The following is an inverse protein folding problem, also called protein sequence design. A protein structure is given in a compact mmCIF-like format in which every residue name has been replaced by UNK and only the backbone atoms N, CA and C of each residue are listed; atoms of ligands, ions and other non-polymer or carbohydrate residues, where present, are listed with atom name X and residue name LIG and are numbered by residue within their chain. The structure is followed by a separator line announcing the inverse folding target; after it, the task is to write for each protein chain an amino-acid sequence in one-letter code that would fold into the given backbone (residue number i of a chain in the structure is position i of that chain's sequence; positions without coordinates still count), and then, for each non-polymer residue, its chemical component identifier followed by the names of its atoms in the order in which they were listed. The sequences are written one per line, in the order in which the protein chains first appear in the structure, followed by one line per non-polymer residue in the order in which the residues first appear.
data_IF_059097982160
#
_entry.id   IF_059097982160
#
_cell.length_a   1.000
_cell.length_b   1.000
_cell.length_c   1.000
_cell.angle_alpha   90.00
_cell.angle_beta   90.00
_cell.angle_gamma   90.00
#
_symmetry.space_group_name_H-M   'P 1'
#
loop_
_entity.id
_entity.type
_entity.pdbx_description
1 polymer ?
#
# COMPACT_ATOMS: atom_id res chain seq x y z
N UNK A 1 -7.32 39.70 6.72
CA UNK A 1 -6.13 39.35 6.81
C UNK A 1 -5.99 38.07 7.40
N UNK A 2 -6.52 36.63 6.73
CA UNK A 2 -6.26 35.79 7.16
C UNK A 2 -5.02 35.59 7.98
N UNK A 3 -4.45 35.08 9.20
CA UNK A 3 -3.21 34.58 9.92
C UNK A 3 -1.94 33.97 9.03
N UNK A 4 -1.10 34.80 8.84
CA UNK A 4 0.01 33.74 8.22
C UNK A 4 0.73 32.73 9.14
N UNK A 5 1.32 31.53 8.81
CA UNK A 5 1.59 30.32 9.33
C UNK A 5 2.87 30.29 9.53
N UNK A 6 4.37 30.79 9.82
CA UNK A 6 5.77 30.97 8.99
C UNK A 6 6.17 29.79 9.64
N UNK A 7 5.67 28.94 10.57
CA UNK A 7 6.20 27.54 11.35
C UNK A 7 5.20 26.90 11.55
N UNK A 8 5.42 25.32 11.64
CA UNK A 8 4.57 24.26 12.54
C UNK A 8 5.14 23.68 13.24
N UNK A 9 4.48 23.04 13.75
CA UNK A 9 4.86 21.73 15.41
C UNK A 9 4.32 20.39 14.84
N UNK A 10 4.48 19.99 15.99
CA UNK A 10 4.31 18.19 16.00
C UNK A 10 2.57 18.16 15.68
N UNK A 11 2.29 18.90 16.68
CA UNK A 11 0.43 18.16 16.81
C UNK A 11 0.25 19.26 15.53
N UNK A 12 0.36 20.21 15.10
CA UNK A 12 0.01 20.73 13.12
C UNK A 12 0.36 19.96 12.26
N UNK A 13 1.61 19.44 12.08
CA UNK A 13 1.74 18.13 11.07
C UNK A 13 0.64 17.13 11.31
N UNK A 14 0.57 16.51 12.45
CA UNK A 14 0.02 15.43 12.53
C UNK A 14 -1.68 15.74 11.77
N UNK A 15 -2.26 16.46 12.55
CA UNK A 15 -3.60 17.31 11.81
C UNK A 15 -3.54 17.42 10.44
N UNK A 16 -2.55 18.23 10.14
CA UNK A 16 -2.34 18.16 8.68
C UNK A 16 -2.67 16.96 8.00
N UNK A 17 -1.61 15.55 8.18
CA UNK A 17 -1.68 14.79 7.85
C UNK A 17 -3.24 13.92 7.98
N UNK A 18 -3.98 14.02 9.15
CA UNK A 18 -5.13 13.38 9.56
C UNK A 18 -6.19 13.92 8.09
N UNK A 19 -5.99 15.29 8.17
CA UNK A 19 -6.57 16.01 6.89
C UNK A 19 -6.62 15.31 5.08
N UNK A 20 -5.62 14.82 5.16
CA UNK A 20 -4.72 14.28 4.23
C UNK A 20 -5.60 13.16 4.01
N UNK A 21 -5.36 12.17 4.74
CA UNK A 21 -6.10 10.93 5.01
C UNK A 21 -7.58 10.79 4.82
N UNK A 22 -7.95 11.97 5.78
CA UNK A 22 -9.48 11.95 5.38
C UNK A 22 -9.69 12.35 3.38
N UNK A 23 -9.11 13.21 2.96
CA UNK A 23 -9.13 13.35 1.44
C UNK A 23 -8.93 12.08 0.69
N UNK A 24 -8.13 11.17 1.36
CA UNK A 24 -7.81 9.73 0.87
C UNK A 24 -9.28 8.62 0.74
N UNK A 25 -9.79 9.16 2.10
CA UNK A 25 -10.92 7.99 2.17
C UNK A 25 -12.58 8.55 0.94
N UNK A 26 -12.40 9.96 1.69
CA UNK A 26 -13.83 10.38 0.42
C UNK A 26 -13.49 10.54 -1.49
N UNK A 27 -11.90 9.90 -1.56
CA UNK A 27 -11.73 9.72 -3.01
C UNK A 27 -11.41 8.47 -3.17
N UNK A 28 -11.91 7.80 -2.37
CA UNK A 28 -11.15 5.85 -2.14
C UNK A 28 -11.72 5.45 -3.46
N UNK A 29 -13.24 5.26 -3.53
CA UNK A 29 -13.81 4.84 -5.26
C UNK A 29 -13.26 5.41 -6.28
N UNK A 30 -13.12 6.51 -6.65
CA UNK A 30 -12.28 7.33 -7.59
C UNK A 30 -11.04 6.78 -7.99
N UNK A 31 -10.48 6.78 -6.66
CA UNK A 31 -9.09 6.13 -6.74
C UNK A 31 -9.09 4.63 -8.00
N UNK A 32 -9.86 4.22 -7.03
CA UNK A 32 -10.09 2.48 -7.93
C UNK A 32 -10.49 2.83 -9.08
N UNK A 33 -11.50 3.79 -9.59
CA UNK A 33 -12.11 3.90 -10.76
C UNK A 33 -11.04 3.94 -11.61
N UNK A 34 -9.93 4.67 -11.32
CA UNK A 34 -9.12 5.01 -12.38
C UNK A 34 -8.07 4.27 -12.53
N UNK A 35 -7.43 2.94 -11.37
CA UNK A 35 -6.41 2.53 -11.49
C UNK A 35 -6.53 1.51 -12.59
N UNK A 36 -5.71 2.12 -13.79
CA UNK A 36 -5.45 0.84 -15.09
C UNK A 36 -3.89 0.90 -15.42
N UNK A 37 -3.15 1.17 -14.29
CA UNK A 37 -1.47 1.13 -14.05
C UNK A 37 -1.09 0.73 -13.18
N UNK A 38 -0.02 -0.27 -12.76
CA UNK A 38 0.58 -1.41 -14.51
C UNK A 38 -0.53 -2.45 -14.44
N UNK A 39 -1.37 -2.49 -13.38
CA UNK A 39 -2.51 -3.73 -13.46
C UNK A 39 -3.85 -3.00 -13.22
N UNK A 40 -4.91 -2.92 -13.93
CA UNK A 40 -6.20 -2.58 -13.65
C UNK A 40 -6.67 -3.17 -13.04
N UNK A 41 -6.64 -3.53 -11.73
CA UNK A 41 -7.51 -4.60 -10.68
C UNK A 41 -7.78 -3.18 -9.49
N UNK A 42 -8.47 -1.89 -9.73
CA UNK A 42 -8.94 -1.25 -9.05
C UNK A 42 -8.70 -1.00 -7.53
N UNK A 43 -7.71 -1.48 -7.30
CA UNK A 43 -7.10 -1.63 -5.46
C UNK A 43 -6.54 -0.09 -5.37
N UNK A 44 -5.54 0.82 -6.17
CA UNK A 44 -5.34 1.58 -5.59
C UNK A 44 -5.50 2.66 -4.09
N UNK A 45 -6.68 2.61 -4.54
CA UNK A 45 -7.59 3.78 -3.19
C UNK A 45 -7.43 2.34 -2.15
N UNK A 46 -7.99 1.72 -2.13
CA UNK A 46 -8.13 0.68 -1.16
C UNK A 46 -6.69 0.50 -0.52
N UNK A 47 -5.98 0.37 -1.30
CA UNK A 47 -4.46 0.44 -1.25
C UNK A 47 -4.07 1.65 0.29
N UNK A 48 -4.44 2.88 -1.02
CA UNK A 48 -3.70 4.43 0.44
C UNK A 48 -4.44 4.26 1.14
N UNK A 49 -5.75 3.89 1.16
CA UNK A 49 -6.63 4.08 2.47
C UNK A 49 -6.55 3.19 3.39
N UNK A 50 -5.81 1.99 3.29
CA UNK A 50 -5.19 1.19 4.08
C UNK A 50 -4.17 2.00 5.21
N UNK A 51 -3.17 2.38 4.04
CA UNK A 51 -1.92 2.99 4.47
C UNK A 51 -2.48 3.96 5.61
N UNK A 52 -3.49 5.30 5.46
CA UNK A 52 -4.29 6.18 5.57
C UNK A 52 -4.65 5.55 7.17
N UNK A 53 -5.19 4.56 7.10
CA UNK A 53 -6.02 3.92 8.44
C UNK A 53 -5.30 3.61 9.49
N UNK A 54 -3.99 2.59 8.77
CA UNK A 54 -2.94 2.64 9.88
C UNK A 54 -2.53 3.98 10.52
N UNK A 55 -1.96 4.67 9.80
CA UNK A 55 -1.95 6.31 10.53
C UNK A 55 -2.98 6.62 11.39
N UNK A 56 -3.85 6.93 10.72
CA UNK A 56 -4.78 7.62 11.60
C UNK A 56 -5.48 6.65 13.05
N UNK A 57 -5.06 5.34 12.98
CA UNK A 57 -5.34 4.57 14.17
C UNK A 57 -3.92 4.21 14.86
N UNK A 58 -3.05 4.21 14.84
CA UNK A 58 -1.20 3.93 15.58
C UNK A 58 -0.71 5.16 15.69
N UNK A 59 -0.89 6.51 14.50
CA UNK A 59 0.27 7.24 15.11
C UNK A 59 -0.83 8.61 16.06
N UNK A 60 0.32 8.97 16.95
CA UNK A 60 -0.44 10.04 17.87
C UNK A 60 0.39 10.98 18.04
N UNK A 61 0.42 12.44 18.10
CA UNK A 61 1.15 13.41 17.94
C UNK A 61 1.68 14.11 19.37
N UNK A 62 3.12 13.65 19.51
CA UNK A 62 4.38 13.75 20.30
C UNK A 62 4.39 15.56 20.57
N UNK A 63 5.68 15.39 21.76
CA UNK A 63 5.76 16.39 21.80
C UNK A 63 6.90 16.97 21.07
N UNK A 64 7.77 16.32 20.57
CA UNK A 64 8.77 16.86 19.81
C UNK A 64 8.05 16.63 18.18
N UNK A 65 8.41 17.33 17.39
CA UNK A 65 7.68 17.52 16.19
C UNK A 65 8.42 16.00 15.05
N UNK A 66 9.99 15.89 15.08
CA UNK A 66 10.75 14.90 14.64
C UNK A 66 10.22 13.35 15.35
N UNK A 67 9.42 13.37 16.46
CA UNK A 67 9.11 11.79 17.10
C UNK A 67 7.71 12.01 16.49
N UNK A 68 7.05 12.56 16.09
CA UNK A 68 5.80 12.82 16.00
C UNK A 68 5.89 12.30 14.05
N UNK A 69 6.49 12.77 13.12
CA UNK A 69 6.67 12.77 12.01
C UNK A 69 7.15 11.26 11.64
N UNK A 70 8.15 10.21 12.96
CA UNK A 70 8.61 9.22 13.13
C UNK A 70 7.56 7.95 13.23
N UNK A 71 6.65 8.89 13.99
CA UNK A 71 5.45 8.23 14.17
C UNK A 71 4.21 7.57 13.14
N UNK A 72 4.34 9.27 12.16
CA UNK A 72 3.36 8.89 11.34
C UNK A 72 3.92 8.01 10.38
N UNK A 73 5.57 8.32 10.02
CA UNK A 73 6.21 7.27 9.19
C UNK A 73 6.13 5.54 9.51
N UNK A 74 6.17 5.70 10.67
CA UNK A 74 6.18 4.26 11.04
C UNK A 74 4.84 3.44 10.94
N UNK A 75 3.69 4.14 11.60
CA UNK A 75 2.09 3.81 11.09
C UNK A 75 1.92 4.12 9.69
N UNK A 76 2.18 4.70 8.79
CA UNK A 76 2.22 4.55 7.59
C UNK A 76 3.32 2.81 6.63
N UNK A 77 4.07 2.94 7.30
CA UNK A 77 5.34 1.36 6.71
C UNK A 77 4.67 0.31 6.82
N UNK A 78 4.10 0.23 8.52
CA UNK A 78 3.38 -0.83 8.85
C UNK A 78 1.91 -0.97 8.21
N UNK A 79 1.12 0.51 8.02
CA UNK A 79 0.16 -0.44 7.21
C UNK A 79 0.12 0.10 6.03
N UNK A 80 1.09 0.15 5.53
CA UNK A 80 1.40 0.89 3.20
C UNK A 80 0.86 -0.83 2.55
N UNK A 81 -0.06 -0.71 1.82
CA UNK A 81 -0.33 -1.77 0.65
C UNK A 81 0.05 -1.35 -0.71
N UNK A 82 0.25 -2.43 -0.95
CA UNK A 82 0.33 -2.03 -2.91
C UNK A 82 1.63 -1.20 -2.92
N UNK A 83 1.98 -1.18 -4.26
CA UNK A 83 3.53 -0.38 -4.79
C UNK A 83 2.74 1.33 -4.15
N UNK A 84 2.00 1.91 -4.26
CA UNK A 84 1.30 3.19 -4.18
C UNK A 84 1.41 3.31 -2.68
N UNK A 85 1.07 2.73 -1.74
CA UNK A 85 0.92 2.70 -0.31
C UNK A 85 2.76 2.39 0.31
N UNK A 86 3.34 1.34 -0.34
CA UNK A 86 4.25 1.57 0.31
C UNK A 86 5.59 2.47 -0.54
N UNK A 87 5.24 3.23 -1.30
CA UNK A 87 6.19 4.36 -2.25
C UNK A 87 5.89 5.58 -1.09
N UNK A 88 4.43 5.69 -1.06
CA UNK A 88 3.85 6.96 -0.05
C UNK A 88 4.76 6.55 1.54
N UNK A 89 4.66 5.35 1.92
CA UNK A 89 4.96 5.36 2.91
C UNK A 89 6.83 6.01 3.12
N UNK A 90 7.09 5.38 2.05
CA UNK A 90 8.64 5.41 2.04
C UNK A 90 9.32 7.17 1.89
N UNK A 91 8.28 7.68 1.13
CA UNK A 91 8.30 9.16 1.60
C UNK A 91 8.39 9.69 2.65
N UNK A 92 7.77 9.43 3.18
CA UNK A 92 7.06 9.61 5.03
C UNK A 92 8.42 9.23 5.44
N UNK A 93 8.37 8.44 5.28
CA UNK A 93 10.10 7.83 6.28
C UNK A 93 11.22 8.77 5.71
N UNK A 94 11.31 8.92 4.58
CA UNK A 94 12.45 9.85 4.09
C UNK A 94 12.19 11.06 4.56
N UNK A 95 11.48 11.91 4.72
CA UNK A 95 11.09 13.10 5.91
C UNK A 95 11.25 13.15 6.65
N UNK A 96 10.77 11.75 7.89
CA UNK A 96 10.78 11.94 8.63
C UNK A 96 12.81 12.02 9.34
N UNK A 97 13.18 11.14 8.28
CA UNK A 97 14.83 11.21 8.65
C UNK A 97 15.20 12.50 7.99
N UNK A 98 14.90 13.23 7.68
CA UNK A 98 15.61 14.43 6.80
C UNK A 98 15.49 15.70 8.08
N UNK A 99 14.31 15.46 8.93
CA UNK A 99 13.64 16.37 10.12
C UNK A 99 14.75 16.68 11.03
N UNK A 100 15.55 17.24 11.50
CA UNK A 100 16.47 17.31 12.37
C UNK A 100 16.25 17.81 14.17
N UNK A 101 16.82 18.11 14.96
CA UNK A 101 16.62 17.88 16.08
C UNK A 101 15.86 19.54 16.44
N UNK A 102 14.54 19.99 15.92
CA UNK A 102 14.16 21.20 16.21
C UNK A 102 12.48 20.93 16.81
N UNK A 103 12.07 21.92 17.60
CA UNK A 103 10.38 21.96 18.36
C UNK A 103 9.79 22.77 16.71
N UNK A 104 10.02 23.07 16.11
CA UNK A 104 9.01 23.73 14.82
C UNK A 104 9.64 23.89 13.09
N UNK A 105 8.84 23.60 12.51
CA UNK A 105 9.31 23.14 11.28
C UNK A 105 9.17 24.60 10.76
N UNK A 106 9.87 25.70 10.00
CA UNK A 106 9.96 26.51 9.20
C UNK A 106 9.16 26.30 7.77
N UNK A 107 8.61 27.04 7.00
CA UNK A 107 8.35 27.03 5.50
C UNK A 107 9.78 26.45 4.59
N UNK A 108 11.28 27.41 4.90
CA UNK A 108 12.15 26.57 4.45
C UNK A 108 12.63 25.07 4.34
N UNK A 109 12.76 25.26 6.21
CA UNK A 109 13.31 23.64 6.11
C UNK A 109 12.25 22.68 5.89
N UNK A 110 10.98 22.79 5.97
CA UNK A 110 9.85 21.96 5.57
C UNK A 110 10.10 21.33 3.95
N UNK A 111 10.42 22.57 2.67
CA UNK A 111 10.56 22.53 1.58
C UNK A 111 11.76 21.65 1.64
N UNK A 112 12.87 22.45 2.33
CA UNK A 112 14.35 21.44 1.89
C UNK A 112 14.08 19.90 2.20
N UNK A 113 13.57 20.06 3.64
CA UNK A 113 13.61 18.02 3.79
C UNK A 113 12.20 17.58 2.56
N UNK A 114 11.27 17.99 1.97
CA UNK A 114 10.18 16.90 1.34
C UNK A 114 11.04 17.07 -0.01
N UNK A 115 11.93 18.14 -0.61
CA UNK A 115 12.79 17.79 -1.39
C UNK A 115 13.50 16.71 -1.62
N UNK A 116 14.21 16.54 -0.38
CA UNK A 116 15.67 15.73 0.45
C UNK A 116 14.67 14.08 0.04
N UNK A 117 13.52 14.20 1.08
CA UNK A 117 12.73 12.64 1.28
C UNK A 117 12.52 12.43 -0.35
N UNK A 118 12.46 12.99 -1.44
CA UNK A 118 12.02 12.39 -2.73
C UNK A 118 13.02 11.21 -3.36
N UNK A 119 13.86 11.68 -2.77
CA UNK A 119 15.46 10.33 -3.05
C UNK A 119 15.05 9.00 -2.35
N UNK A 120 14.02 8.79 -1.01
CA UNK A 120 13.75 7.36 -0.84
C UNK A 120 13.02 6.90 -1.34
N UNK A 121 12.14 7.57 -1.77
CA UNK A 121 10.68 7.10 -2.87
C UNK A 121 11.21 6.55 -4.05
N UNK A 122 12.11 6.77 -5.01
CA UNK A 122 12.71 6.61 -6.07
C UNK A 122 13.92 5.41 -5.20
N UNK A 123 14.70 5.30 -4.35
CA UNK A 123 15.24 4.22 -3.92
C UNK A 123 14.48 3.30 -3.12
N UNK A 124 12.70 3.43 -3.06
CA UNK A 124 12.59 2.04 -3.22
C UNK A 124 12.10 0.83 -4.32
N UNK A 125 12.19 1.76 -5.06
CA UNK A 125 11.81 1.12 -6.03
C UNK A 125 12.44 0.74 -7.17
N UNK A 126 12.44 -0.70 -7.35
CA UNK A 126 13.64 -1.16 -8.44
C UNK A 126 13.90 -0.49 -9.85
N UNK A 127 12.50 0.01 -10.39
CA UNK A 127 12.57 0.34 -11.69
C UNK A 127 11.79 1.37 -11.69
N UNK A 128 12.00 2.72 -10.97
CA UNK A 128 11.29 3.77 -11.15
C UNK A 128 10.57 4.09 -12.84
N UNK A 129 9.51 4.34 -12.67
CA UNK A 129 8.70 4.74 -14.09
C UNK A 129 7.90 5.69 -13.94
N UNK A 130 8.38 7.18 -14.97
CA UNK A 130 8.25 8.22 -14.77
C UNK A 130 6.77 8.81 -15.26
N UNK A 131 5.93 9.68 -15.06
CA UNK A 131 4.01 9.67 -15.02
C UNK A 131 3.50 8.87 -14.08
N UNK A 132 4.28 8.86 -13.10
CA UNK A 132 3.56 8.05 -11.84
C UNK A 132 3.69 8.85 -10.35
N UNK A 133 2.85 8.32 -9.49
CA UNK A 133 3.02 8.98 -8.60
C UNK A 133 4.34 9.67 -8.33
N UNK A 134 5.45 8.87 -8.12
CA UNK A 134 6.55 9.12 -7.55
C UNK A 134 7.41 10.83 -8.98
N UNK A 135 6.76 11.05 -10.11
CA UNK A 135 6.88 12.10 -10.91
C UNK A 135 6.45 13.31 -9.90
N UNK A 136 4.88 13.12 -9.60
CA UNK A 136 4.40 14.31 -9.40
C UNK A 136 4.55 14.40 -7.30
N UNK A 137 5.23 13.70 -6.95
CA UNK A 137 6.21 13.81 -5.77
C UNK A 137 7.13 15.04 -6.50
N UNK A 138 8.06 14.27 -6.61
CA UNK A 138 9.62 15.18 -7.42
C UNK A 138 9.27 16.58 -7.77
N UNK A 139 8.29 16.52 -8.95
CA UNK A 139 7.81 17.78 -9.26
C UNK A 139 7.68 19.08 -8.25
N UNK A 140 6.40 18.34 -7.56
CA UNK A 140 5.98 18.98 -6.21
C UNK A 140 6.83 19.57 -5.06
N UNK A 141 7.76 18.74 -5.05
CA UNK A 141 8.60 18.63 -3.87
C UNK A 141 10.40 19.78 -4.38
N UNK A 142 9.95 19.54 -5.90
CA UNK A 142 11.30 20.38 -6.06
C UNK A 142 10.52 22.34 -6.50
N UNK A 143 9.26 21.87 -6.48
CA UNK A 143 8.79 23.05 -6.63
C UNK A 143 8.50 24.24 -5.52
N UNK A 144 8.15 23.66 -4.44
CA UNK A 144 8.29 24.32 -3.27
C UNK A 144 9.62 24.44 -3.00
N UNK A 145 10.76 23.60 -3.27
CA UNK A 145 12.26 24.31 -2.54
C UNK A 145 12.47 25.54 -3.44
N UNK A 146 12.08 25.84 -4.36
CA UNK A 146 12.08 26.78 -5.40
C UNK A 146 11.78 27.85 -4.73
N UNK A 147 10.51 27.60 -4.09
CA UNK A 147 10.06 28.88 -3.58
C UNK A 147 10.26 29.45 -1.74
N UNK A 148 11.07 27.95 -1.62
CA UNK A 148 11.25 28.47 -0.43
C UNK A 148 11.89 29.14 0.40
N UNK A 149 12.72 30.34 -0.10
CA UNK A 149 13.07 31.51 0.09
C UNK A 149 11.91 33.05 -0.29
N UNK A 150 10.65 32.91 -0.83
CA UNK A 150 10.23 33.63 -1.80
C UNK A 150 8.94 33.78 -0.72
N UNK A 151 8.57 32.59 0.05
CA UNK A 151 7.94 32.45 1.10
C UNK A 151 7.95 31.99 1.91
N UNK A 152 7.39 33.00 3.55
CA UNK A 152 7.20 32.24 4.83
C UNK A 152 6.00 32.03 5.41
N UNK A 153 4.91 31.73 4.50
CA UNK A 153 3.98 31.69 4.79
C UNK A 153 3.52 29.92 4.68
N UNK A 154 2.98 29.07 5.07
CA UNK A 154 2.44 27.77 5.14
C UNK A 154 1.72 27.65 3.56
N UNK A 155 0.37 28.27 4.05
CA UNK A 155 -0.58 28.56 3.31
C UNK A 155 -0.60 28.61 1.67
N UNK A 156 0.69 29.79 1.65
CA UNK A 156 0.82 30.11 0.08
C UNK A 156 1.80 29.42 -0.70
N UNK A 157 3.05 28.67 0.69
CA UNK A 157 3.57 27.46 -0.27
C UNK A 157 2.89 26.40 -0.42
N UNK A 158 2.02 25.44 -0.08
CA UNK A 158 0.94 24.89 -0.30
C UNK A 158 -0.05 24.92 -1.37
N UNK A 159 -0.59 25.97 -1.66
CA UNK A 159 -1.39 26.55 -2.05
C UNK A 159 -0.50 26.63 -4.07
N UNK A 160 0.42 26.91 -3.97
CA UNK A 160 1.44 27.03 -4.77
C UNK A 160 2.01 26.08 -4.96
N UNK A 161 2.53 25.14 -4.35
CA UNK A 161 2.95 23.36 -4.41
C UNK A 161 1.74 22.68 -5.14
N UNK A 162 0.35 23.00 -4.52
CA UNK A 162 -0.66 22.03 -4.81
C UNK A 162 -1.06 22.27 -6.48
N UNK A 163 -0.87 23.77 -6.66
CA UNK A 163 -0.76 24.15 -8.06
C UNK A 163 0.17 23.38 -9.30
N UNK A 164 1.40 23.36 -8.54
CA UNK A 164 2.50 22.86 -9.36
C UNK A 164 1.86 20.75 -9.78
N UNK A 165 1.51 20.14 -8.36
CA UNK A 165 1.14 18.77 -8.63
C UNK A 165 -0.17 18.61 -8.92
N UNK A 166 -0.82 19.09 -9.89
CA UNK A 166 -1.87 19.05 -10.19
C UNK A 166 -1.78 19.53 -11.68
N UNK A 167 -0.74 19.88 -12.10
CA UNK A 167 -0.36 20.35 -13.58
C UNK A 167 0.48 19.27 -13.57
N UNK A 168 1.87 18.38 -12.67
CA UNK A 168 2.37 17.16 -13.14
C UNK A 168 1.67 16.20 -13.20
N UNK A 169 0.18 15.64 -12.53
CA UNK A 169 -0.78 14.70 -12.08
C UNK A 169 -1.37 15.20 -13.91
N UNK A 170 -1.73 16.15 -14.29
CA UNK A 170 -2.14 16.20 -15.61
C UNK A 170 -1.11 15.68 -16.54
N UNK A 171 0.00 15.70 -16.22
CA UNK A 171 0.80 15.10 -17.21
C UNK A 171 1.63 13.35 -17.59
N UNK A 172 1.12 12.77 -16.44
CA UNK A 172 0.48 11.42 -16.35
C UNK A 172 0.29 11.19 -17.35
N UNK A 173 -1.07 11.50 -17.86
CA UNK A 173 -1.78 10.77 -18.99
C UNK A 173 -0.60 10.86 -20.52
N UNK A 174 -0.12 12.10 -20.47
CA UNK A 174 0.90 12.19 -21.66
C UNK A 174 2.13 11.70 -21.62
N UNK A 175 2.60 11.05 -20.30
CA UNK A 175 4.02 10.53 -20.15
C UNK A 175 3.74 8.77 -20.31
N UNK A 176 2.05 8.12 -19.90
CA UNK A 176 2.26 6.81 -19.96
C UNK A 176 0.80 6.51 -20.99
N UNK A 177 1.01 5.92 -21.91
CA UNK A 177 0.75 5.36 -23.03
C UNK A 177 -0.89 4.49 -22.89
N UNK A 178 -0.93 3.69 -22.00
CA UNK A 178 -1.90 3.04 -20.94
C UNK A 178 -3.07 4.56 -20.43
N UNK A 179 -2.14 5.34 -19.73
CA UNK A 179 -3.19 6.18 -19.36
C UNK A 179 -3.53 7.46 -20.29
N UNK A 180 -3.12 7.51 -21.11
CA UNK A 180 -3.68 8.29 -22.23
C UNK A 180 -4.84 7.69 -23.21
N UNK A 181 -5.06 6.06 -23.53
CA UNK A 181 -5.69 5.35 -23.75
C UNK A 181 -6.68 5.40 -23.09
N UNK A 182 -6.68 5.26 -21.90
CA UNK A 182 -7.71 5.15 -20.73
C UNK A 182 -8.42 6.62 -20.49
N UNK A 183 -8.20 8.10 -20.74
CA UNK A 183 -8.24 9.11 -20.55
C UNK A 183 -8.44 9.29 -19.38
N UNK A 184 -6.86 8.82 -18.20
CA UNK A 184 -7.50 8.98 -17.42
C UNK A 184 -5.90 9.33 -16.48
N UNK A 185 -5.72 9.80 -15.28
CA UNK A 185 -4.19 10.60 -14.67
C UNK A 185 -4.04 9.21 -14.20
N UNK A 186 -2.69 8.80 -13.51
CA UNK A 186 -2.42 8.34 -12.43
C UNK A 186 -3.03 7.97 -11.46
N UNK A 187 -3.77 6.85 -10.89
CA UNK A 187 -4.28 6.66 -9.34
C UNK A 187 -3.46 7.10 -8.28
N UNK A 188 -2.22 6.45 -8.47
CA UNK A 188 -1.75 6.71 -7.51
C UNK A 188 -0.98 8.35 -6.85
N UNK A 189 -0.77 8.66 -8.03
CA UNK A 189 -0.21 10.19 -8.25
C UNK A 189 -1.95 11.26 -8.09
N UNK A 190 -2.84 10.78 -8.45
CA UNK A 190 -3.94 11.17 -7.62
C UNK A 190 -4.18 11.44 -6.33
N UNK A 191 -4.05 10.18 -5.57
CA UNK A 191 -3.86 10.01 -4.55
C UNK A 191 -3.03 10.64 -3.94
N UNK A 192 -1.69 11.27 -3.95
CA UNK A 192 -0.86 11.91 -3.37
C UNK A 192 -1.66 13.63 -3.74
N UNK A 193 -2.00 13.81 -4.71
CA UNK A 193 -2.90 15.31 -4.24
C UNK A 193 -4.04 15.69 -3.75
N UNK A 194 -4.67 14.16 -3.43
CA UNK A 194 -6.26 14.63 -2.88
C UNK A 194 -5.63 14.32 -1.23
N UNK A 195 -4.10 13.91 -0.97
CA UNK A 195 -3.65 13.94 -0.08
C UNK A 195 -3.32 15.70 0.20
N UNK A 196 -2.65 16.05 -0.10
CA UNK A 196 -2.49 17.86 -0.50
C UNK A 196 -3.15 18.73 -0.38
N UNK A 197 -4.52 18.45 -0.99
CA UNK A 197 -5.54 19.46 -1.01
C UNK A 197 -6.08 19.21 0.78
N UNK A 198 -6.42 17.72 1.23
CA UNK A 198 -6.43 17.87 2.65
C UNK A 198 -5.17 18.40 3.50
N UNK A 199 -4.15 18.56 3.15
CA UNK A 199 -3.37 19.09 4.27
C UNK A 199 -3.46 20.86 4.07
N UNK A 200 -3.09 21.32 2.68
CA UNK A 200 -3.85 22.79 2.41
C UNK A 200 -5.08 23.16 3.03
N UNK A 201 -6.36 22.00 3.01
CA UNK A 201 -7.70 22.62 3.73
C UNK A 201 -7.24 23.09 5.09
N UNK A 202 -6.69 22.17 6.15
CA UNK A 202 -6.32 21.65 7.24
C UNK A 202 -5.88 23.39 7.54
N UNK A 203 -4.77 23.90 6.92
CA UNK A 203 -4.10 25.21 7.20
C UNK A 203 -4.70 26.36 7.00
N UNK A 204 -5.50 26.22 5.73
CA UNK A 204 -6.14 27.49 5.35
C UNK A 204 -7.86 27.75 6.52
N UNK A 205 -8.20 26.55 6.70
CA UNK A 205 -9.43 26.21 7.44
C UNK A 205 -9.13 26.32 9.15
N UNK A 206 -8.49 26.09 9.11
CA UNK A 206 -8.14 25.30 10.96
C UNK A 206 -8.65 24.23 11.12
N UNK A 207 -8.89 23.97 12.30
CA UNK A 207 -9.08 22.48 12.98
C UNK A 207 -10.43 21.87 12.55
N UNK A 208 -9.97 21.42 11.24
CA UNK A 208 -12.06 20.48 11.03
C UNK A 208 -12.05 19.74 11.83
N UNK A 209 -13.26 19.64 12.31
CA UNK A 209 -13.40 18.12 13.18
C UNK A 209 -13.43 17.46 12.20
N UNK A 210 -12.22 16.34 12.59
CA UNK A 210 -12.16 14.83 11.39
C UNK A 210 -12.59 13.87 12.47
N UNK A 211 -13.95 13.26 11.88
CA UNK A 211 -14.62 11.98 12.31
C UNK A 211 -14.38 10.93 11.45
N UNK A 212 -13.58 10.04 12.09
CA UNK A 212 -12.79 8.33 11.77
C UNK A 212 -14.05 7.70 12.13
N UNK A 213 -15.01 7.64 12.93
CA UNK A 213 -15.20 6.34 13.31
C UNK A 213 -16.61 5.58 12.93
N UNK A 214 -16.45 6.24 11.59
CA UNK A 214 -18.05 5.73 10.18
C UNK A 214 -17.19 5.51 9.02
N UNK A 215 -16.14 5.93 8.98
CA UNK A 215 -15.29 5.50 7.79
C UNK A 215 -15.51 3.86 7.48
N UNK A 216 -16.02 3.37 6.58
CA UNK A 216 -15.81 1.96 6.37
C UNK A 216 -14.86 2.13 4.81
N UNK A 217 -13.98 0.95 5.16
CA UNK A 217 -13.50 0.81 3.94
C UNK A 217 -14.01 0.67 2.50
N UNK A 218 -14.31 1.11 1.84
CA UNK A 218 -15.43 1.20 0.49
C UNK A 218 -14.99 0.51 -0.66
N UNK A 219 -15.22 -1.11 -0.91
CA UNK A 219 -14.65 -1.83 -1.71
C UNK A 219 -15.04 -1.28 -2.86
N UNK A 220 -14.15 -1.54 -3.58
CA UNK A 220 -14.31 -1.41 -5.32
C UNK A 220 -15.41 -1.74 -5.92
N UNK A 221 -16.51 -1.30 -6.21
CA UNK A 221 -17.77 -2.02 -7.93
C UNK A 221 -16.30 -1.93 -8.59
N UNK A 222 -16.93 -3.43 -9.43
CA UNK A 222 -15.97 -3.66 -10.02
C UNK A 222 -16.60 -2.95 -11.74
N UNK A 223 -15.50 -1.52 -11.87
CA UNK A 223 -16.00 -1.22 -13.39
C UNK A 223 -15.47 -2.42 -14.25
N UNK A 224 -16.45 -2.39 -15.10
CA UNK A 224 -15.91 -3.74 -16.77
C UNK A 224 -14.72 -3.11 -17.20
N UNK A 225 -13.79 -4.02 -16.80
CA UNK A 225 -12.20 -3.37 -17.37
C UNK A 225 -12.31 -3.54 -18.92
N UNK A 226 -11.52 -2.89 -19.46
CA UNK A 226 -10.81 -2.47 -20.82
C UNK A 226 -9.51 -4.26 -21.25
N UNK A 227 -10.26 -5.07 -22.27
CA UNK A 227 -8.62 -5.79 -21.98
C UNK A 227 -7.40 -5.53 -22.07
N UNK A 228 -6.82 -6.60 -20.73
CA UNK A 228 -5.23 -5.68 -20.59
C UNK A 228 -4.30 -6.43 -21.17
N UNK A 229 -2.98 -5.34 -21.24
CA UNK A 229 -1.81 -6.08 -21.32
C UNK A 229 -1.75 -7.45 -20.02
N UNK A 230 -0.55 -8.14 -21.19
CA UNK A 230 -0.30 -9.32 -20.32
C UNK A 230 0.30 -9.52 -18.96
N UNK A 231 -0.67 -10.08 -17.73
CA UNK A 231 -0.31 -10.59 -16.84
C UNK A 231 0.88 -11.47 -16.49
N UNK A 232 2.48 -11.12 -16.45
CA UNK A 232 3.20 -11.77 -16.22
C UNK A 232 3.44 -12.63 -15.65
N UNK A 233 3.35 -12.22 -13.98
CA UNK A 233 3.27 -13.11 -12.95
C UNK A 233 1.88 -12.86 -12.40
N UNK A 234 1.44 -14.10 -11.51
CA UNK A 234 0.42 -14.65 -10.90
C UNK A 234 0.17 -13.89 -9.42
N UNK A 235 0.88 -13.71 -8.84
CA UNK A 235 1.14 -13.47 -7.27
C UNK A 235 1.34 -12.00 -6.94
N UNK A 236 0.34 -11.21 -6.55
CA UNK A 236 1.03 -9.96 -5.90
C UNK A 236 1.54 -10.51 -4.41
N UNK A 237 2.55 -10.48 -4.16
CA UNK A 237 3.33 -10.91 -2.78
C UNK A 237 4.23 -9.52 -1.91
N UNK A 238 3.75 -9.68 -0.71
CA UNK A 238 3.88 -8.65 0.25
C UNK A 238 4.57 -9.40 1.53
N UNK A 239 5.14 -8.19 2.37
CA UNK A 239 5.89 -9.35 3.53
C UNK A 239 5.75 -7.76 4.29
N UNK A 240 6.41 -7.98 5.52
CA UNK A 240 6.86 -7.49 6.82
C UNK A 240 7.75 -7.93 7.60
N UNK A 241 9.39 -7.67 7.49
CA UNK A 241 10.41 -7.87 8.12
C UNK A 241 10.96 -7.06 8.99
N UNK A 242 10.43 -7.52 9.99
CA UNK A 242 11.50 -7.08 11.21
C UNK A 242 12.87 -7.86 11.53
N UNK A 243 14.05 -6.96 11.91
CA UNK A 243 15.12 -7.63 12.65
C UNK A 243 16.76 -6.51 12.19
N UNK A 244 17.43 -6.63 12.13
CA UNK A 244 18.72 -5.89 12.46
C UNK A 244 19.88 -5.88 11.73
N UNK A 245 20.18 -4.42 10.71
CA UNK A 245 20.91 -4.65 9.83
C UNK A 245 20.11 -4.63 8.68
N UNK A 246 18.92 -4.52 8.09
CA UNK A 246 17.97 -5.14 7.00
C UNK A 246 18.69 -4.15 6.30
N UNK A 247 19.84 -4.47 5.12
CA UNK A 247 20.19 -3.80 3.84
C UNK A 247 19.05 -4.18 2.77
N UNK A 248 19.16 -2.87 2.28
CA UNK A 248 17.86 -2.69 0.67
C UNK A 248 18.63 -3.63 0.11
N UNK A 249 20.11 -3.45 -0.28
CA UNK A 249 20.68 -4.26 -1.53
C UNK A 249 20.62 -5.68 -1.31
N UNK A 250 20.48 -6.47 0.09
CA UNK A 250 20.50 -7.70 0.26
C UNK A 250 18.84 -8.37 -0.60
N UNK A 251 17.69 -7.69 0.21
CA UNK A 251 16.40 -7.86 -0.59
C UNK A 251 16.75 -8.01 -1.88
N UNK A 252 16.93 -6.32 -2.40
CA UNK A 252 16.74 -6.32 -3.71
C UNK A 252 17.67 -7.54 -4.96
N UNK A 253 18.82 -7.95 -3.92
CA UNK A 253 19.22 -8.74 -5.01
C UNK A 253 19.07 -10.76 -4.84
N UNK A 254 17.95 -10.31 -3.78
CA UNK A 254 17.60 -11.81 -3.57
C UNK A 254 16.25 -11.90 -4.15
N UNK A 255 15.35 -10.92 -4.52
CA UNK A 255 14.00 -10.24 -4.52
C UNK A 255 14.17 -10.58 -6.48
N UNK A 256 15.50 -10.00 -6.67
CA UNK A 256 15.24 -9.43 -8.51
C UNK A 256 15.06 -10.80 -9.39
N UNK A 257 15.55 -12.03 -9.15
CA UNK A 257 15.39 -13.31 -9.41
C UNK A 257 13.91 -13.76 -9.67
N UNK A 258 13.00 -13.50 -8.97
CA UNK A 258 11.87 -14.11 -8.67
C UNK A 258 10.40 -13.12 -9.63
N UNK A 259 10.94 -11.83 -9.84
CA UNK A 259 9.85 -11.48 -10.91
C UNK A 259 9.87 -9.62 -10.72
N UNK A 260 8.95 -9.37 -11.16
CA UNK A 260 9.06 -7.37 -11.42
C UNK A 260 7.92 -6.78 -10.42
N UNK A 261 8.06 -5.54 -10.65
CA UNK A 261 6.99 -4.49 -9.84
C UNK A 261 7.25 -4.58 -8.44
N UNK A 262 9.05 -4.11 -8.39
CA UNK A 262 9.75 -4.65 -6.81
C UNK A 262 9.76 -3.70 -6.24
N UNK A 263 9.09 -3.17 -4.82
CA UNK A 263 9.22 -2.24 -3.80
C UNK A 263 10.10 -2.49 -2.62
N UNK A 264 11.05 -1.82 -2.23
CA UNK A 264 11.36 -2.19 -0.68
C UNK A 264 11.55 -0.86 0.10
N UNK A 265 10.70 -0.92 0.57
CA UNK A 265 11.26 0.14 1.80
C UNK A 265 10.97 0.04 3.05
N UNK A 266 11.61 1.10 3.72
CA UNK A 266 12.05 0.94 5.68
C UNK A 266 13.23 1.59 5.63
N UNK A 267 13.88 0.85 6.94
CA UNK A 267 14.76 0.65 7.68
C UNK A 267 15.69 -0.54 7.91
N UNK A 268 17.09 0.18 8.22
CA UNK A 268 17.51 -0.91 8.82
C UNK A 268 16.72 -2.11 9.80
N UNK A 269 16.07 -1.75 10.23
CA UNK A 269 15.19 -2.78 11.59
C UNK A 269 13.75 -3.11 11.02
N UNK A 270 13.14 -2.91 10.15
CA UNK A 270 12.55 -2.70 9.43
C UNK A 270 11.82 -2.57 7.82
N UNK A 271 11.80 -3.54 7.34
CA UNK A 271 11.64 -3.90 5.84
C UNK A 271 10.26 -3.82 5.49
N UNK A 272 9.56 -3.36 4.54
CA UNK A 272 8.34 -3.79 3.91
C UNK A 272 8.37 -4.09 2.48
N UNK A 273 8.12 -4.81 1.70
CA UNK A 273 8.41 -5.55 0.20
C UNK A 273 7.12 -5.63 -0.25
N UNK A 274 7.18 -5.52 -1.38
CA UNK A 274 6.13 -5.78 -2.79
C UNK A 274 6.85 -6.15 -4.09
N UNK A 275 6.03 -7.86 -4.81
CA UNK A 275 6.90 -7.97 -5.80
C UNK A 275 5.56 -8.89 -6.07
N UNK A 276 6.06 -8.60 -7.61
CA UNK A 276 4.92 -9.71 -8.09
C UNK A 276 5.95 -11.10 -8.67
N UNK A 277 5.25 -12.30 -8.54
CA UNK A 277 5.74 -13.48 -8.32
C UNK A 277 4.74 -14.37 -8.83
N UNK A 278 5.27 -15.35 -9.72
CA UNK A 278 5.01 -17.00 -9.52
C UNK A 278 5.12 -18.35 -8.48
N UNK A 279 6.28 -17.83 -8.13
CA UNK A 279 6.94 -18.44 -6.54
C UNK A 279 6.97 -17.47 -4.96
N UNK A 280 6.12 -17.30 -4.38
CA UNK A 280 5.59 -16.78 -3.11
C UNK A 280 6.45 -17.55 -2.32
N UNK A 281 6.09 -19.19 -2.01
CA UNK A 281 6.72 -19.33 -1.47
C UNK A 281 8.49 -19.67 -1.06
N UNK A 282 8.55 -19.76 -2.74
CA UNK A 282 10.64 -19.69 -2.11
C UNK A 282 10.90 -18.05 -1.45
N UNK A 283 10.41 -17.17 -2.67
CA UNK A 283 10.55 -16.07 -1.99
C UNK A 283 10.73 -16.07 -0.47
N UNK A 284 9.91 -16.39 -0.07
CA UNK A 284 9.66 -16.26 1.45
C UNK A 284 10.35 -16.98 2.39
N UNK A 285 10.84 -18.30 1.67
CA UNK A 285 12.23 -19.48 1.96
C UNK A 285 13.38 -17.98 2.05
N UNK A 286 13.97 -17.77 0.82
CA UNK A 286 15.15 -17.04 0.56
C UNK A 286 14.79 -15.95 1.73
N UNK A 287 13.91 -15.20 2.18
CA UNK A 287 14.39 -13.89 2.78
C UNK A 287 14.12 -14.35 4.43
N UNK A 288 13.29 -15.45 4.12
CA UNK A 288 13.20 -15.77 6.27
C UNK A 288 14.73 -15.67 6.68
N UNK A 289 15.69 -16.00 6.39
CA UNK A 289 17.16 -15.74 6.96
C UNK A 289 17.47 -14.53 7.59
N UNK A 290 16.90 -13.53 6.55
CA UNK A 290 17.43 -12.36 6.96
C UNK A 290 16.76 -11.14 7.84
N UNK A 291 15.55 -11.81 8.60
CA UNK A 291 14.75 -11.53 9.98
C UNK A 291 13.42 -12.09 10.63
N UNK A 292 12.73 -11.54 11.24
CA UNK A 292 11.31 -12.09 11.44
C UNK A 292 10.63 -11.60 10.47
N UNK A 293 9.74 -12.14 10.00
CA UNK A 293 8.53 -12.09 9.18
C UNK A 293 7.13 -11.91 10.10
N UNK A 294 6.77 -10.73 10.02
CA UNK A 294 5.85 -10.12 11.06
C UNK A 294 4.65 -10.05 10.65
N UNK A 295 4.44 -10.06 8.73
CA UNK A 295 2.93 -9.81 7.82
C UNK A 295 3.59 -10.70 6.75
N UNK A 296 2.55 -11.44 5.78
CA UNK A 296 2.41 -12.26 4.74
C UNK A 296 1.18 -11.69 4.15
N UNK A 297 1.65 -11.88 2.89
CA UNK A 297 -0.06 -11.07 1.69
C UNK A 297 0.14 -11.76 0.47
N UNK A 298 -0.63 -12.93 0.09
CA UNK A 298 -0.50 -13.20 -1.38
C UNK A 298 -1.77 -13.34 -1.92
N UNK A 299 -2.07 -12.61 -2.80
CA UNK A 299 -3.38 -12.24 -3.67
C UNK A 299 -3.41 -13.04 -5.47
N UNK A 300 -3.83 -13.65 -5.81
CA UNK A 300 -4.27 -13.95 -6.87
C UNK A 300 -4.48 -13.04 -8.00
N UNK A 301 -3.54 -12.15 -8.76
CA UNK A 301 -4.27 -11.08 -9.90
C UNK A 301 -4.85 -11.68 -10.98
N UNK A 302 -4.27 -13.11 -11.30
CA UNK A 302 -4.73 -13.22 -12.64
C UNK A 302 -6.24 -13.98 -12.31
N UNK A 303 -6.12 -14.70 -11.38
CA UNK A 303 -7.72 -15.13 -10.99
C UNK A 303 -8.84 -13.57 -10.94
N UNK A 304 -8.22 -12.22 -9.82
CA UNK A 304 -8.83 -11.28 -9.77
C UNK A 304 -9.15 -10.74 -11.10
N UNK A 305 -8.07 -10.69 -12.03
CA UNK A 305 -8.21 -9.92 -13.39
C UNK A 305 -9.48 -10.82 -14.03
N UNK A 306 -9.70 -11.95 -13.88
CA UNK A 306 -10.53 -13.17 -14.90
C UNK A 306 -11.71 -12.73 -14.24
N UNK A 307 -11.92 -12.60 -12.80
CA UNK A 307 -13.21 -12.02 -12.09
C UNK A 307 -13.52 -10.84 -12.83
N UNK A 308 -13.03 -9.64 -12.95
CA UNK A 308 -13.18 -8.60 -13.46
C UNK A 308 -13.78 -8.27 -15.09
N UNK A 309 -12.67 -8.92 -15.96
CA UNK A 309 -12.75 -9.05 -17.36
C UNK A 309 -13.97 -10.20 -17.87
N UNK A 310 -13.87 -10.95 -17.18
CA UNK A 310 -13.96 -12.57 -17.77
C UNK A 310 -14.81 -13.03 -16.77
N UNK A 311 -15.67 -12.94 -15.81
CA UNK A 311 -16.86 -13.67 -15.32
C UNK A 311 -17.48 -14.49 -15.73
N UNK A 312 -17.01 -15.59 -15.16
CA UNK A 312 -18.00 -16.85 -16.22
C UNK A 312 -19.26 -17.28 -15.44
N UNK A 313 -19.65 -16.79 -14.02
CA UNK A 313 -20.96 -17.13 -13.66
C UNK A 313 -21.39 -16.07 -13.37
N UNK A 314 -22.82 -16.34 -12.78
CA UNK A 314 -23.53 -15.01 -11.97
C UNK A 314 -23.00 -15.39 -10.48
N UNK A 315 -22.62 -16.61 -9.81
CA UNK A 315 -22.74 -17.18 -8.17
C UNK A 315 -20.98 -17.24 -8.08
N UNK A 316 -20.69 -16.36 -6.90
CA UNK A 316 -19.23 -16.44 -6.72
C UNK A 316 -19.10 -17.97 -5.59
N UNK A 317 -18.45 -18.44 -5.73
CA UNK A 317 -17.71 -19.33 -4.83
C UNK A 317 -16.37 -19.45 -3.99
N UNK A 318 -16.77 -19.28 -2.99
CA UNK A 318 -15.52 -19.30 -1.70
C UNK A 318 -15.75 -20.74 -1.08
N UNK A 319 -14.13 -20.57 -0.34
CA UNK A 319 -13.96 -21.53 0.46
C UNK A 319 -12.51 -21.52 0.86
N UNK A 320 -12.34 -22.50 2.31
CA UNK A 320 -10.95 -22.44 2.56
C UNK A 320 -10.02 -23.73 2.36
N UNK A 321 -8.52 -23.15 1.82
CA UNK A 321 -7.76 -24.16 2.11
C UNK A 321 -7.86 -25.84 2.19
N UNK A 322 -8.36 -26.12 3.07
CA UNK A 322 -8.61 -27.40 3.58
C UNK A 322 -9.72 -28.23 3.04
N UNK A 323 -10.38 -27.75 1.61
CA UNK A 323 -10.62 -28.43 0.98
C UNK A 323 -9.99 -28.85 -0.33
N UNK A 324 -8.12 -28.54 -0.01
CA UNK A 324 -7.22 -29.54 -0.78
C UNK A 324 -7.93 -29.10 -2.30
N UNK A 325 -8.37 -28.44 -3.44
CA UNK A 325 -9.21 -28.46 -4.40
C UNK A 325 -7.99 -28.51 -5.52
N UNK A 326 -7.81 -28.83 -6.59
CA UNK A 326 -6.94 -28.90 -7.56
C UNK A 326 -7.38 -27.84 -8.47
N UNK A 327 -5.81 -27.12 -8.67
CA UNK A 327 -5.77 -25.59 -9.22
C UNK A 327 -6.66 -25.38 -10.76
N UNK A 328 -6.61 -26.33 -11.58
CA UNK A 328 -7.48 -26.42 -12.70
C UNK A 328 -9.19 -26.34 -12.70
N UNK A 329 -9.37 -26.75 -11.07
CA UNK A 329 -11.27 -26.85 -11.02
C UNK A 329 -10.93 -24.94 -10.20
N UNK A 330 -10.20 -24.58 -9.29
CA UNK A 330 -10.06 -23.48 -8.88
C UNK A 330 -10.17 -22.17 -10.23
N UNK A 331 -9.42 -22.43 -11.03
CA UNK A 331 -9.47 -21.56 -12.38
C UNK A 331 -10.97 -21.58 -12.89
N UNK A 332 -11.42 -23.20 -13.24
CA UNK A 332 -12.49 -23.27 -14.15
C UNK A 332 -13.54 -23.00 -13.61
N UNK A 333 -14.02 -22.91 -12.22
CA UNK A 333 -15.02 -22.24 -12.19
C UNK A 333 -14.85 -20.85 -11.26
N UNK A 334 -13.72 -20.27 -11.17
CA UNK A 334 -13.24 -19.03 -10.50
C UNK A 334 -13.63 -19.00 -9.05
N UNK A 335 -13.01 -20.22 -8.21
CA UNK A 335 -13.59 -20.37 -6.92
C UNK A 335 -12.08 -19.40 -5.95
N UNK A 336 -12.84 -18.85 -5.25
CA UNK A 336 -11.82 -18.48 -4.05
C UNK A 336 -11.58 -19.02 -2.92
N UNK A 337 -10.49 -19.25 -3.09
CA UNK A 337 -9.43 -19.94 -2.01
C UNK A 337 -9.09 -18.66 -0.41
N UNK A 338 -9.70 -19.25 0.59
CA UNK A 338 -8.60 -18.72 1.44
C UNK A 338 -7.92 -19.18 1.83
N UNK A 339 -6.90 -18.83 2.07
CA UNK A 339 -5.72 -20.06 2.71
C UNK A 339 -5.78 -19.92 4.42
N UNK A 340 -5.61 -20.82 4.99
CA UNK A 340 -5.41 -21.49 6.40
C UNK A 340 -3.96 -21.27 6.79
N UNK A 341 -3.72 -20.41 8.01
CA UNK A 341 -2.43 -20.40 8.15
C UNK A 341 -1.58 -21.06 8.98
N UNK A 342 -0.74 -22.01 8.63
CA UNK A 342 0.16 -23.01 9.70
C UNK A 342 1.08 -22.63 10.58
N UNK A 343 1.35 -22.50 11.44
CA UNK A 343 2.37 -22.00 12.27
C UNK A 343 3.30 -22.97 12.76
N UNK A 344 4.53 -23.04 13.30
CA UNK A 344 5.69 -23.89 13.59
C UNK A 344 6.36 -23.07 14.38
N UNK A 345 5.70 -22.89 15.63
CA UNK A 345 6.39 -22.29 16.79
C UNK A 345 5.53 -20.72 16.26
N UNK A 346 6.90 -19.89 16.48
CA UNK A 346 6.32 -18.01 15.69
C UNK A 346 6.49 -17.80 14.46
N UNK A 347 7.00 -18.77 13.51
CA UNK A 347 6.60 -18.72 12.06
C UNK A 347 5.75 -19.00 11.62
N UNK A 348 5.11 -18.62 10.90
CA UNK A 348 3.23 -18.80 10.15
C UNK A 348 3.41 -18.77 8.82
N UNK A 349 2.98 -19.63 8.12
CA UNK A 349 2.59 -19.45 6.80
C UNK A 349 1.12 -20.04 5.79
N UNK A 350 0.82 -19.03 5.05
CA UNK A 350 -0.56 -19.40 4.34
C UNK A 350 -0.09 -20.44 3.63
N UNK A 351 -1.05 -21.68 3.35
CA UNK A 351 -1.40 -22.82 3.03
C UNK A 351 -1.15 -22.63 1.65
N UNK A 352 -0.48 -23.42 0.82
CA UNK A 352 -0.11 -23.52 -0.56
C UNK A 352 0.42 -22.07 -1.59
N UNK A 353 0.54 -21.32 -0.25
CA UNK A 353 0.68 -19.89 -0.84
C UNK A 353 2.22 -19.78 -0.61
N UNK A 354 2.30 -19.95 0.73
CA UNK A 354 4.42 -19.39 1.55
C UNK A 354 4.77 -20.85 1.70
N UNK A 355 3.88 -22.15 1.56
CA UNK A 355 4.69 -22.77 2.29
C UNK A 355 3.90 -24.27 0.80
N UNK A 356 4.92 -24.97 0.34
CA UNK A 356 3.97 -25.88 -0.63
C UNK A 356 3.64 -27.09 0.74
N UNK A 357 3.50 -28.12 0.01
CA UNK A 357 2.51 -29.32 0.56
C UNK A 357 4.50 -30.57 0.97
N UNK A 358 5.10 -30.06 -0.10
CA UNK A 358 6.52 -30.94 0.27
C UNK A 358 7.59 -30.16 1.53
N UNK A 359 7.71 -28.90 1.41
CA UNK A 359 8.02 -28.14 2.18
C UNK A 359 7.45 -28.97 3.90
N UNK A 360 6.62 -28.61 3.61
CA UNK A 360 5.31 -29.25 5.00
C UNK A 360 6.15 -30.43 5.64
N UNK A 361 5.70 -30.96 5.03
CA UNK A 361 6.42 -32.59 4.95
C UNK A 361 7.63 -32.85 5.39
N UNK A 362 8.60 -31.77 4.98
CA UNK A 362 9.90 -31.75 5.43
C UNK A 362 10.30 -31.39 6.62
N UNK A 363 9.73 -30.47 6.77
CA UNK A 363 9.59 -29.83 7.57
C UNK A 363 8.89 -30.11 9.45
N UNK A 364 7.89 -30.92 9.10
CA UNK A 364 7.17 -31.78 9.61
C UNK A 364 8.19 -33.21 10.77
N UNK A 365 9.17 -33.52 9.87
CA UNK A 365 9.85 -34.34 9.99
C UNK A 365 11.16 -34.11 10.90
N UNK A 366 11.95 -32.91 10.51
CA UNK A 366 12.87 -31.66 10.69
C UNK A 366 12.83 -31.14 11.72
N UNK A 367 11.80 -30.59 12.34
CA UNK A 367 11.73 -29.82 13.16
C UNK A 367 11.12 -30.14 14.81
N UNK A 368 11.73 -30.11 15.50
CA UNK A 368 11.19 -30.35 16.99
C UNK A 368 10.16 -29.33 17.82
N UNK A 369 9.17 -28.73 16.70
CA UNK A 369 8.28 -27.74 16.73
C UNK A 369 7.37 -28.75 15.99
N UNK A 370 6.13 -29.11 16.96
CA UNK A 370 4.99 -29.81 15.90
C UNK A 370 3.91 -28.67 15.20
N UNK A 371 3.84 -28.59 14.36
CA UNK A 371 2.63 -27.74 13.43
C UNK A 371 1.46 -27.52 14.19
N UNK A 372 0.68 -26.36 14.31
CA UNK A 372 -0.71 -26.20 14.84
C UNK A 372 -1.26 -25.32 13.44
N UNK A 373 -2.22 -25.52 13.31
CA UNK A 373 -3.07 -24.73 12.32
C UNK A 373 -4.16 -24.00 12.90
N UNK A 374 -4.57 -22.39 12.56
CA UNK A 374 -5.20 -21.47 12.78
C UNK A 374 -6.09 -21.49 11.65
N UNK A 375 -7.66 -20.90 11.71
CA UNK A 375 -8.57 -20.56 10.86
C UNK A 375 -8.22 -19.30 10.06
N UNK A 376 -8.67 -18.96 9.02
CA UNK A 376 -8.42 -17.62 8.64
C UNK A 376 -9.14 -16.24 9.20
N UNK A 377 -8.44 -15.57 9.22
CA UNK A 377 -9.06 -14.51 10.21
C UNK A 377 -10.45 -14.09 10.32
N UNK A 378 -11.12 -13.64 10.35
CA UNK A 378 -12.47 -13.09 10.60
C UNK A 378 -12.97 -11.72 9.65
N UNK A 379 -11.91 -11.31 9.45
CA UNK A 379 -11.69 -9.90 8.70
C UNK A 379 -11.30 -10.52 7.53
N UNK A 380 -10.37 -11.48 7.20
CA UNK A 380 -10.02 -11.39 5.78
C UNK A 380 -11.56 -12.65 4.90
N UNK A 381 -12.52 -12.87 5.32
CA UNK A 381 -13.57 -13.70 5.24
C UNK A 381 -14.48 -12.18 4.88
N UNK A 382 -14.56 -11.33 5.90
CA UNK A 382 -15.00 -10.56 5.52
C UNK A 382 -14.58 -9.21 4.18
N UNK A 383 -13.69 -9.33 4.16
CA UNK A 383 -12.62 -9.09 2.93
C UNK A 383 -12.82 -9.59 1.83
N UNK A 384 -13.16 -10.32 1.87
CA UNK A 384 -13.37 -11.84 0.88
C UNK A 384 -14.66 -11.50 0.09
N UNK A 385 -15.89 -11.13 1.26
CA UNK A 385 -17.27 -11.60 0.75
C UNK A 385 -17.71 -10.04 0.94
N UNK A 386 -17.30 -8.93 0.51
CA UNK A 386 -17.19 -7.80 0.24
C UNK A 386 -16.46 -7.29 -0.73
N UNK A 387 -15.76 -8.07 -1.45
CA UNK A 387 -14.66 -7.97 -3.17
C UNK A 387 -16.34 -8.88 -3.66
N UNK A 388 -16.07 -10.08 -3.27
CA UNK A 388 -17.18 -11.13 -4.50
C UNK A 388 -18.51 -10.00 -4.39
N UNK A 389 -18.93 -9.84 -2.98
CA UNK A 389 -20.06 -8.91 -3.45
C UNK A 389 -20.40 -7.79 -4.33
N UNK A 390 -19.27 -7.07 -4.88
CA UNK A 390 -19.12 -6.70 -5.94
C UNK A 390 -19.10 -6.72 -7.35
N UNK A 391 -18.84 -8.20 -7.36
CA UNK A 391 -18.63 -8.77 -9.02
C UNK A 391 -19.98 -9.57 -8.93
N UNK A 392 -20.66 -9.90 -8.01
CA UNK A 392 -21.61 -11.26 -7.90
C UNK A 392 -22.48 -10.90 -7.12
N UNK A 393 -23.85 -11.62 -7.74
CA UNK A 393 -25.45 -11.29 -7.33
C UNK A 393 -25.65 -12.18 -6.04
N UNK A 394 -25.00 -13.37 -5.87
CA UNK A 394 -24.98 -13.96 -4.90
C UNK A 394 -23.56 -15.14 -4.48
N UNK A 395 -23.24 -15.25 -3.34
CA UNK A 395 -21.81 -16.29 -3.02
C UNK A 395 -22.48 -17.27 -2.45
N UNK A 396 -21.97 -18.32 -3.08
CA UNK A 396 -22.03 -19.51 -2.18
C UNK A 396 -20.66 -19.99 -1.13
N UNK A 397 -20.60 -20.26 -0.09
CA UNK A 397 -19.90 -20.16 0.72
C UNK A 397 -19.17 -21.97 1.32
N UNK A 398 -18.97 -22.23 1.04
CA UNK A 398 -18.46 -24.29 1.78
C UNK A 398 -17.22 -23.81 2.48
N UNK A 399 -17.33 -24.61 3.58
CA UNK A 399 -15.89 -24.58 4.52
C UNK A 399 -16.13 -25.31 5.46
N UNK A 400 -14.93 -26.31 5.49
CA UNK A 400 -14.72 -27.29 6.43
C UNK A 400 -15.37 -27.19 7.61
N UNK A 401 -16.22 -28.64 8.12
CA UNK A 401 -17.37 -28.43 9.30
C UNK A 401 -16.34 -28.45 10.44
N UNK A 402 -16.94 -27.99 11.65
CA UNK A 402 -16.31 -27.37 12.79
C UNK A 402 -16.36 -28.70 13.70
N UNK A 403 -16.84 -29.71 13.16
CA UNK A 403 -16.48 -31.13 13.37
C UNK A 403 -14.98 -31.77 13.14
N UNK A 404 -14.38 -31.72 12.19
CA UNK A 404 -13.31 -31.74 11.34
C UNK A 404 -11.97 -30.94 11.65
N UNK A 405 -11.98 -29.75 13.18
CA UNK A 405 -11.58 -28.85 12.78
C UNK A 405 -10.41 -29.29 14.43
#
# INVERSE_FOLDING_TARGET
MESKITEINGFQLYHSFMAGAQRIFENQVLLNKINVFPVADADTGTNLASTMRSIVNTAEPQQNLKFTAVALADAALTGARGNSGIIFAQFLYGFSNEIKEEETLTVSAFAEYMKNAVRYAYEAIANPVEGTMISVIKDWAEYIYLLKDKFDDFIRLLLDGLNKAMESLKMTTETLAVLAKSNVVDAGAKGFVVFLEGMFDYFKNGQIAINFENQKIEIAEAVNSINHEEITFRYCTEAMINGENLKRETFNDIMKPFGDSMVIAGSEKKVRIHIHTDEPWELFEKIAPLGTITYKKVDDMVLQNDLASNRKFDIGLITDSTCDLPMDIIEKYQIQVIPLTVHFGQDFYLDRLTMQPKQFFHKLVNSDVYPTTAQPAISEFINRYNYLSTHYKSIISAHISSGMS
#
